data_IF_062503455582
#
_entry.id   IF_062503455582
#
_cell.length_a   1.000
_cell.length_b   1.000
_cell.length_c   1.000
_cell.angle_alpha   90.00
_cell.angle_beta   90.00
_cell.angle_gamma   90.00
#
_symmetry.space_group_name_H-M   'P 1'
#
loop_
_entity.id
_entity.type
_entity.pdbx_description
1 polymer ?
#
# COMPACT_ATOMS: atom_id res chain seq x y z
N UNK A 1 -22.56 -17.61 28.19
CA UNK A 1 -22.81 -16.46 27.18
C UNK A 1 -21.47 -16.21 26.66
N UNK A 2 -21.54 -16.93 25.07
CA UNK A 2 -20.63 -16.46 23.74
C UNK A 2 -20.35 -14.90 24.00
N UNK A 3 -18.98 -14.07 23.97
CA UNK A 3 -18.37 -12.87 24.43
C UNK A 3 -18.83 -13.08 22.49
N UNK A 4 -19.65 -11.55 22.38
CA UNK A 4 -19.87 -11.51 21.13
C UNK A 4 -18.25 -10.63 20.91
N UNK A 5 -17.10 -11.41 19.72
CA UNK A 5 -15.81 -11.52 19.86
C UNK A 5 -15.65 -9.48 19.39
N UNK A 6 -14.77 -8.71 20.19
CA UNK A 6 -14.63 -7.00 20.21
C UNK A 6 -14.44 -6.89 18.21
N UNK A 7 -14.98 -6.21 18.09
CA UNK A 7 -14.46 -5.52 16.33
C UNK A 7 -12.75 -5.48 16.06
N UNK A 8 -12.43 -5.10 17.22
CA UNK A 8 -11.00 -4.92 16.90
C UNK A 8 -10.24 -6.55 17.02
N UNK A 9 -10.37 -7.45 17.66
CA UNK A 9 -10.37 -9.01 17.39
C UNK A 9 -10.39 -9.23 16.06
N UNK A 10 -11.93 -9.06 15.77
CA UNK A 10 -12.24 -9.38 14.41
C UNK A 10 -11.58 -8.96 13.01
N UNK A 11 -11.48 -7.98 13.25
CA UNK A 11 -10.55 -6.99 12.36
C UNK A 11 -9.30 -7.53 12.04
N UNK A 12 -8.50 -7.67 13.42
CA UNK A 12 -7.35 -8.38 12.73
C UNK A 12 -7.65 -9.34 11.84
N UNK A 13 -8.03 -10.19 12.72
CA UNK A 13 -8.45 -11.23 12.06
C UNK A 13 -8.67 -11.53 10.20
N UNK A 14 -9.62 -10.11 9.93
CA UNK A 14 -10.13 -9.90 8.73
C UNK A 14 -8.81 -9.74 7.90
N UNK A 15 -8.02 -8.73 8.87
CA UNK A 15 -6.52 -8.26 8.22
C UNK A 15 -5.63 -9.42 7.99
N UNK A 16 -5.33 -10.67 8.67
CA UNK A 16 -4.58 -12.02 8.10
C UNK A 16 -5.14 -12.79 7.15
N UNK A 17 -6.48 -12.62 6.82
CA UNK A 17 -7.29 -13.16 5.86
C UNK A 17 -6.76 -12.49 4.49
N UNK A 18 -6.97 -10.64 4.62
CA UNK A 18 -6.75 -10.16 3.33
C UNK A 18 -5.63 -9.81 2.61
N UNK A 19 -4.38 -10.22 3.92
CA UNK A 19 -2.87 -10.16 3.99
C UNK A 19 -2.72 -11.88 2.98
N UNK A 20 -3.30 -12.88 3.24
CA UNK A 20 -3.53 -14.17 2.63
C UNK A 20 -4.04 -14.19 1.64
N UNK A 21 -4.89 -13.44 1.29
CA UNK A 21 -5.90 -13.29 0.07
C UNK A 21 -4.48 -12.35 -0.94
N UNK A 22 -4.06 -11.37 -0.99
CA UNK A 22 -3.04 -10.80 -1.27
C UNK A 22 -1.97 -11.67 -1.93
N UNK A 23 -1.42 -12.29 -0.86
CA UNK A 23 -0.10 -13.26 -1.03
C UNK A 23 -0.47 -14.43 -1.85
N UNK A 24 -1.72 -14.64 -1.97
CA UNK A 24 -2.51 -15.69 -3.50
C UNK A 24 -2.64 -15.17 -4.12
N UNK A 25 -3.05 -13.65 -4.21
CA UNK A 25 -2.95 -12.95 -5.94
C UNK A 25 -1.95 -12.88 -6.80
N UNK A 26 -0.46 -13.78 -6.72
CA UNK A 26 0.77 -13.44 -7.21
C UNK A 26 0.78 -12.38 -8.17
N UNK A 27 0.04 -12.50 -9.37
CA UNK A 27 -0.15 -11.30 -10.14
C UNK A 27 0.18 -9.58 -9.41
N UNK A 28 -0.82 -9.60 -8.59
CA UNK A 28 -0.88 -8.03 -7.67
C UNK A 28 0.49 -8.76 -6.80
N UNK A 29 0.96 -9.12 -6.46
CA UNK A 29 2.01 -9.07 -5.23
C UNK A 29 3.44 -8.79 -6.00
N UNK A 30 3.45 -9.52 -7.32
CA UNK A 30 4.49 -9.43 -7.95
C UNK A 30 4.57 -8.35 -8.76
N UNK A 31 3.46 -7.20 -9.46
CA UNK A 31 3.17 -5.96 -9.87
C UNK A 31 3.64 -4.84 -8.46
N UNK A 32 2.65 -5.40 -7.82
CA UNK A 32 2.64 -4.27 -6.70
C UNK A 32 4.26 -4.12 -5.76
N UNK A 33 4.78 -5.48 -5.66
CA UNK A 33 5.88 -5.20 -4.77
C UNK A 33 7.64 -5.37 -5.78
N UNK A 34 7.38 -6.18 -6.45
CA UNK A 34 8.56 -6.41 -7.41
C UNK A 34 8.78 -5.47 -8.38
N UNK A 35 8.06 -4.76 -9.22
CA UNK A 35 8.22 -4.21 -10.28
C UNK A 35 8.52 -2.68 -9.65
N UNK A 36 8.42 -1.71 -8.50
CA UNK A 36 8.92 -0.79 -8.39
C UNK A 36 10.53 -1.92 -7.90
N UNK A 37 10.81 -2.20 -7.60
CA UNK A 37 12.14 -2.94 -7.35
C UNK A 37 13.02 -3.29 -8.49
N UNK A 38 12.32 -4.16 -9.68
CA UNK A 38 13.01 -3.79 -10.89
C UNK A 38 13.34 -2.50 -11.36
N UNK A 39 12.06 -2.02 -11.38
CA UNK A 39 12.67 -0.09 -11.86
C UNK A 39 13.64 0.27 -10.73
N UNK A 40 13.66 0.16 -9.88
CA UNK A 40 15.18 0.73 -9.03
C UNK A 40 16.27 -0.06 -9.27
N UNK A 41 16.30 -1.32 -10.02
CA UNK A 41 17.71 -2.16 -10.44
C UNK A 41 18.05 -1.61 -11.70
N UNK A 42 17.07 -1.55 -12.71
CA UNK A 42 17.21 -0.77 -13.83
C UNK A 42 17.83 0.70 -14.01
N UNK A 43 16.94 1.57 -12.98
CA UNK A 43 17.05 3.03 -13.39
C UNK A 43 18.33 3.00 -12.60
N UNK A 44 18.37 2.54 -11.39
CA UNK A 44 19.51 2.94 -10.25
C UNK A 44 20.81 2.32 -10.88
N UNK A 45 21.07 1.68 -11.72
CA UNK A 45 22.07 1.17 -12.61
C UNK A 45 22.50 1.52 -13.92
N UNK A 46 21.74 2.19 -14.14
CA UNK A 46 21.88 3.50 -15.43
C UNK A 46 22.62 4.40 -15.11
N UNK A 47 21.64 5.27 -14.08
CA UNK A 47 21.47 6.92 -13.64
C UNK A 47 22.65 6.28 -12.72
N UNK A 48 23.72 7.01 -13.05
CA UNK A 48 24.30 7.00 -11.82
C UNK A 48 24.80 8.20 -11.22
N UNK A 49 24.43 9.62 -11.74
CA UNK A 49 24.28 10.81 -11.99
C UNK A 49 23.80 11.43 -10.25
N UNK A 50 24.78 12.71 -9.82
CA UNK A 50 23.98 13.21 -8.86
C UNK A 50 23.06 14.05 -9.34
N UNK A 51 21.80 14.69 -8.84
CA UNK A 51 20.42 15.54 -9.06
C UNK A 51 21.23 16.37 -8.35
N UNK A 52 21.68 16.45 -7.31
CA UNK A 52 22.06 17.57 -6.22
C UNK A 52 23.48 17.03 -5.50
N UNK A 53 24.14 18.33 -4.96
CA UNK A 53 25.02 18.06 -4.16
C UNK A 53 24.96 16.70 -2.59
N UNK A 54 25.68 15.96 -2.86
CA UNK A 54 25.46 14.82 -1.96
C UNK A 54 24.22 14.03 -2.32
N UNK A 55 23.48 14.15 -3.69
CA UNK A 55 22.01 13.08 -3.73
C UNK A 55 22.15 12.49 -4.96
N UNK A 56 22.41 10.82 -4.71
CA UNK A 56 22.00 10.24 -6.12
C UNK A 56 21.10 10.32 -6.49
N UNK A 57 20.71 9.98 -7.73
CA UNK A 57 19.91 9.23 -8.68
C UNK A 57 19.24 8.62 -8.10
N UNK A 58 19.66 7.48 -7.69
CA UNK A 58 19.11 6.22 -6.86
C UNK A 58 18.31 6.49 -5.05
N UNK A 59 19.29 7.43 -4.89
CA UNK A 59 18.36 8.15 -3.08
C UNK A 59 17.07 8.49 -3.78
N UNK A 60 16.98 9.61 -4.81
CA UNK A 60 16.11 10.42 -5.00
C UNK A 60 14.94 9.58 -5.62
N UNK A 61 15.25 8.28 -6.53
CA UNK A 61 14.42 7.68 -7.20
C UNK A 61 13.58 6.92 -5.89
N UNK A 62 14.58 5.88 -5.58
CA UNK A 62 13.74 5.02 -4.01
C UNK A 62 12.79 6.16 -3.38
N UNK A 63 13.34 6.99 -2.99
CA UNK A 63 11.78 8.23 -1.86
C UNK A 63 10.84 8.10 -2.95
N UNK A 64 11.00 8.55 -4.23
CA UNK A 64 9.76 8.52 -5.21
C UNK A 64 9.27 7.17 -5.53
N UNK A 65 9.48 6.34 -5.31
CA UNK A 65 8.92 5.05 -5.46
C UNK A 65 8.70 4.87 -4.07
N UNK A 66 8.55 4.90 -2.80
CA UNK A 66 8.13 4.54 -1.98
C UNK A 66 7.08 5.75 -1.43
N UNK A 67 6.76 7.16 -1.99
CA UNK A 67 5.79 7.50 -2.40
C UNK A 67 4.86 7.63 -3.01
N UNK A 68 5.30 6.71 -4.32
CA UNK A 68 4.17 6.39 -4.97
C UNK A 68 3.58 4.97 -4.82
N UNK A 69 4.40 4.05 -4.23
CA UNK A 69 4.15 2.49 -3.50
C UNK A 69 2.66 3.27 -2.70
N UNK A 70 3.16 4.34 -1.74
CA UNK A 70 2.34 4.62 -0.74
C UNK A 70 1.03 4.91 -1.41
N UNK A 71 0.43 5.67 -2.47
CA UNK A 71 -0.25 5.94 -3.06
C UNK A 71 -1.10 4.77 -4.14
N UNK A 72 -0.21 3.93 -4.62
CA UNK A 72 -0.63 3.12 -4.87
C UNK A 72 -1.12 1.92 -4.26
N UNK A 73 -0.56 1.98 -3.12
CA UNK A 73 -1.74 0.55 -2.40
C UNK A 73 -2.63 0.53 -1.13
N UNK A 74 -2.22 2.09 -0.81
CA UNK A 74 -3.54 2.94 0.03
C UNK A 74 -4.77 3.44 -0.46
N UNK A 75 -4.53 3.96 -1.86
CA UNK A 75 -5.58 4.80 -2.70
C UNK A 75 -5.88 4.31 -3.85
N UNK A 76 -5.04 3.55 -4.88
CA UNK A 76 -4.98 3.35 -6.36
C UNK A 76 -5.74 1.45 -6.22
N UNK A 77 -5.33 0.68 -4.71
CA UNK A 77 -5.95 -0.67 -4.96
C UNK A 77 -6.76 -1.14 -4.06
N UNK A 78 -7.34 -0.12 -2.73
CA UNK A 78 -8.58 0.21 -2.11
C UNK A 78 -9.42 0.56 -3.45
N UNK A 79 -9.52 1.51 -3.53
CA UNK A 79 -10.60 2.04 -4.90
C UNK A 79 -11.16 1.37 -5.68
N UNK A 80 -9.97 0.15 -6.38
CA UNK A 80 -10.07 -0.89 -7.07
C UNK A 80 -10.92 -1.94 -6.62
N UNK A 81 -10.28 -2.19 -5.34
CA UNK A 81 -10.90 -3.73 -5.03
C UNK A 81 -11.98 -3.38 -4.37
N UNK A 82 -12.28 -2.46 -3.82
CA UNK A 82 -13.67 -2.49 -2.67
C UNK A 82 -14.69 -2.10 -3.60
N UNK A 83 -14.93 -2.03 -4.85
CA UNK A 83 -16.11 -1.94 -5.49
C UNK A 83 -16.14 -2.95 -6.54
N UNK A 84 -14.92 -4.02 -6.65
CA UNK A 84 -14.66 -5.51 -6.93
C UNK A 84 -15.53 -6.72 -6.11
N UNK A 85 -15.00 -6.17 -5.10
CA UNK A 85 -15.79 -6.82 -4.21
C UNK A 85 -16.93 -6.55 -3.30
N UNK A 86 -17.69 -5.66 -4.13
CA UNK A 86 -18.86 -5.49 -3.80
C UNK A 86 -19.99 -6.21 -4.91
N UNK A 87 -19.28 -6.11 -6.30
CA UNK A 87 -19.75 -6.71 -7.49
C UNK A 87 -19.85 -8.18 -7.09
N UNK A 88 -19.06 -8.94 -6.79
CA UNK A 88 -18.76 -9.76 -6.00
C UNK A 88 -19.93 -10.13 -5.12
N UNK A 89 -20.44 -9.71 -4.60
CA UNK A 89 -21.41 -9.76 -3.32
C UNK A 89 -20.44 -10.34 -2.03
N UNK A 90 -19.46 -10.27 -1.96
CA UNK A 90 -19.24 -10.32 -0.68
C UNK A 90 -19.37 -9.31 0.42
N UNK A 91 -19.31 -8.09 0.43
CA UNK A 91 -20.22 -7.00 0.86
C UNK A 91 -21.66 -7.28 1.72
N UNK A 92 -22.22 -7.89 0.43
CA UNK A 92 -23.66 -8.58 1.49
C UNK A 92 -23.36 -9.88 2.13
N UNK A 93 -23.00 -10.55 1.77
CA UNK A 93 -22.41 -11.74 2.62
C UNK A 93 -21.81 -11.25 3.76
N UNK A 94 -20.82 -10.63 3.84
CA UNK A 94 -20.15 -10.01 5.55
C UNK A 94 -21.43 -9.32 6.18
N UNK A 95 -22.07 -8.23 5.70
CA UNK A 95 -23.23 -8.06 6.53
C UNK A 95 -24.54 -8.99 6.96
N UNK A 96 -24.84 -10.11 6.46
CA UNK A 96 -25.39 -10.83 6.45
C UNK A 96 -24.57 -12.06 8.28
N UNK A 97 -23.32 -11.77 8.04
CA UNK A 97 -22.72 -11.94 9.21
C UNK A 97 -22.84 -11.08 10.62
N UNK A 98 -22.49 -11.71 11.75
CA UNK A 98 -22.27 -10.64 12.78
C UNK A 98 -21.07 -9.98 12.80
N UNK A 99 -20.40 -9.46 11.66
CA UNK A 99 -19.26 -8.76 11.80
C UNK A 99 -19.75 -7.35 11.52
N UNK A 100 -18.59 -6.49 12.49
CA UNK A 100 -19.41 -5.16 12.01
C UNK A 100 -18.16 -4.49 10.85
N UNK A 101 -19.06 -3.46 10.72
CA UNK A 101 -18.73 -2.59 8.91
C UNK A 101 -17.09 -2.16 9.36
N UNK A 102 -16.93 -1.57 10.94
CA UNK A 102 -15.51 -1.24 11.17
C UNK A 102 -14.22 -2.20 11.15
N UNK A 103 -15.14 -3.56 11.28
CA UNK A 103 -13.92 -4.80 10.97
C UNK A 103 -13.21 -5.05 10.06
N UNK A 104 -13.95 -4.59 8.92
CA UNK A 104 -13.60 -4.58 7.70
C UNK A 104 -12.58 -3.57 7.39
N UNK A 105 -13.13 -2.60 7.10
CA UNK A 105 -12.13 -1.12 7.12
C UNK A 105 -10.49 -1.29 8.22
N UNK A 106 -10.78 -2.20 8.90
CA UNK A 106 -9.69 -1.94 9.87
C UNK A 106 -8.70 -3.53 9.00
N UNK A 107 -9.07 -4.44 8.62
CA UNK A 107 -8.41 -5.72 7.92
C UNK A 107 -7.99 -4.75 6.71
N UNK A 108 -8.40 -3.98 5.89
CA UNK A 108 -7.98 -3.07 4.70
C UNK A 108 -6.75 -2.23 5.08
N UNK A 109 -6.99 -1.74 6.35
CA UNK A 109 -6.05 -0.61 6.51
C UNK A 109 -4.63 -1.54 7.19
N UNK A 110 -5.13 -2.85 7.98
CA UNK A 110 -3.62 -3.62 8.17
C UNK A 110 -2.95 -4.01 6.72
N UNK A 111 -3.85 -4.63 5.49
CA UNK A 111 -3.76 -4.67 4.65
C UNK A 111 -2.51 -4.16 3.72
N UNK A 112 -2.69 -2.51 3.80
CA UNK A 112 -1.92 -1.96 3.17
C UNK A 112 -0.86 -1.04 4.25
N UNK A 113 -1.53 -1.28 5.41
CA UNK A 113 0.06 -0.98 6.54
C UNK A 113 1.26 -1.94 6.29
N UNK A 114 1.09 -3.30 6.28
CA UNK A 114 1.48 -4.58 6.20
C UNK A 114 2.58 -4.79 4.38
N UNK A 115 1.76 -4.29 3.67
CA UNK A 115 2.09 -4.38 2.39
C UNK A 115 3.08 -3.11 1.73
N UNK A 116 2.73 -1.87 2.75
CA UNK A 116 3.69 -1.09 2.59
C UNK A 116 4.67 -0.97 3.28
N UNK A 117 4.76 -1.43 4.38
CA UNK A 117 6.00 -1.93 5.26
C UNK A 117 7.15 -2.90 4.50
N UNK A 118 6.28 -4.06 3.67
CA UNK A 118 7.01 -4.93 3.22
C UNK A 118 7.83 -3.98 1.71
N UNK A 119 7.09 -3.34 1.16
CA UNK A 119 7.77 -2.31 0.24
C UNK A 119 9.09 -1.02 0.31
N UNK A 120 8.60 -0.58 1.30
CA UNK A 120 9.70 -0.18 1.92
C UNK A 120 10.66 -0.44 2.48
N UNK A 121 10.87 -2.07 2.71
CA UNK A 121 12.23 -2.59 3.34
C UNK A 121 12.65 -3.80 1.66
N UNK A 122 11.69 -3.37 1.08
CA UNK A 122 12.24 -4.52 -0.46
C UNK A 122 13.50 -2.43 -1.14
N UNK A 123 12.11 -2.17 -1.39
CA UNK A 123 13.08 -0.45 -1.50
C UNK A 123 14.43 -0.13 -1.28
N UNK A 124 14.79 0.25 0.20
CA UNK A 124 15.70 0.63 1.27
C UNK A 124 16.54 -0.52 1.01
N UNK A 125 16.21 -1.86 1.11
CA UNK A 125 17.21 -3.31 1.58
C UNK A 125 17.99 -3.24 0.09
N UNK A 126 17.08 -3.21 -1.33
CA UNK A 126 17.41 -3.29 -2.37
C UNK A 126 18.85 -1.93 -3.13
N UNK A 127 18.02 -0.90 -2.42
CA UNK A 127 18.92 0.29 -2.41
C UNK A 127 19.99 0.57 -1.91
N UNK A 128 19.88 0.04 -0.44
CA UNK A 128 21.12 0.06 -0.18
C UNK A 128 22.52 -1.31 -0.61
N UNK A 129 21.66 -2.21 -1.04
CA UNK A 129 23.01 -3.37 -1.03
C UNK A 129 23.66 -3.16 -2.50
N UNK A 130 22.71 -2.86 -3.44
CA UNK A 130 23.21 -2.57 -4.71
C UNK A 130 23.59 -0.82 -5.06
N UNK A 131 23.37 0.28 -4.47
CA UNK A 131 23.38 1.01 -4.67
C UNK A 131 24.73 2.01 -3.69
N UNK A 132 24.70 1.46 -2.86
CA UNK A 132 25.60 2.19 -1.29
C UNK A 132 24.54 3.46 -1.19
N UNK A 133 23.35 3.54 -0.71
CA UNK A 133 22.35 4.70 -0.16
C UNK A 133 22.90 4.86 1.39
N UNK A 134 23.38 6.00 1.31
CA UNK A 134 23.04 6.98 2.48
C UNK A 134 22.21 6.87 3.25
N UNK A 135 21.84 6.22 4.55
CA UNK A 135 21.12 6.40 5.36
C UNK A 135 21.20 7.34 6.41
N UNK A 136 20.33 8.16 6.99
CA UNK A 136 20.38 8.85 7.98
C UNK A 136 20.90 8.38 9.06
N UNK A 137 21.55 8.58 9.81
CA UNK A 137 22.37 8.61 11.22
C UNK A 137 21.56 9.23 12.17
N UNK A 138 20.88 10.36 11.72
CA UNK A 138 20.25 10.76 12.77
C UNK A 138 18.65 10.72 12.81
N UNK A 139 18.73 9.89 14.38
CA UNK A 139 17.27 10.05 14.51
C UNK A 139 16.52 10.46 14.28
N UNK A 140 16.37 12.03 14.44
CA UNK A 140 15.10 12.90 14.07
C UNK A 140 14.74 12.57 12.84
N UNK A 141 15.40 12.23 11.66
CA UNK A 141 15.15 11.84 10.30
C UNK A 141 14.26 10.94 10.37
N UNK A 142 14.59 9.57 11.24
CA UNK A 142 13.70 8.88 11.35
C UNK A 142 12.39 8.66 11.94
N UNK A 143 12.43 9.49 13.20
CA UNK A 143 11.34 9.63 13.49
C UNK A 143 10.59 10.54 11.90
N UNK A 144 10.84 11.55 11.71
CA UNK A 144 10.36 12.12 10.43
C UNK A 144 9.77 11.37 9.75
N UNK A 145 10.72 10.66 9.36
CA UNK A 145 10.40 9.40 8.12
C UNK A 145 9.09 8.50 8.53
N UNK A 146 9.14 7.90 10.05
CA UNK A 146 8.31 7.16 10.46
C UNK A 146 6.32 8.00 10.61
N UNK A 147 6.65 9.37 11.06
CA UNK A 147 5.68 10.09 11.25
C UNK A 147 4.67 10.54 9.81
N UNK A 148 5.43 10.80 8.61
CA UNK A 148 4.89 10.66 7.93
C UNK A 148 4.48 9.62 6.92
N UNK A 149 5.24 8.46 7.01
CA UNK A 149 4.49 7.39 6.57
C UNK A 149 3.44 7.26 7.16
N UNK A 150 3.10 7.25 8.62
CA UNK A 150 1.98 6.59 9.08
C UNK A 150 0.71 7.97 8.64
N UNK A 151 0.97 9.22 8.33
CA UNK A 151 0.07 9.77 7.96
C UNK A 151 -0.54 10.20 6.66
N UNK A 152 0.90 9.80 6.04
CA UNK A 152 0.30 9.47 4.54
C UNK A 152 -0.60 8.27 4.02
N UNK A 153 -0.14 6.75 4.78
CA UNK A 153 -0.72 5.85 4.89
C UNK A 153 -2.04 6.08 5.15
N UNK A 154 -2.29 6.57 6.53
CA UNK A 154 -3.97 7.22 6.82
C UNK A 154 -4.59 7.54 5.71
N UNK A 155 -4.05 9.06 5.19
CA UNK A 155 -4.55 9.85 4.47
C UNK A 155 -4.90 9.20 2.97
N UNK A 156 -4.29 8.02 2.54
CA UNK A 156 -3.95 7.40 1.48
C UNK A 156 -4.92 6.36 1.39
N UNK A 157 -5.21 5.74 2.96
CA UNK A 157 -5.94 4.43 2.65
C UNK A 157 -7.54 5.25 3.13
N UNK A 158 -7.51 6.76 3.76
CA UNK A 158 -8.71 7.13 3.98
C UNK A 158 -9.55 7.44 3.14
N UNK A 159 -8.52 7.83 2.08
CA UNK A 159 -9.04 8.76 0.09
C UNK A 159 -9.75 7.27 -0.45
N UNK A 160 -8.96 6.25 -0.71
CA UNK A 160 -8.72 5.37 -0.98
C UNK A 160 -10.38 4.62 -0.91
N UNK A 161 -10.62 4.80 0.39
CA UNK A 161 -12.01 4.17 1.05
C UNK A 161 -13.15 4.93 0.53
N UNK A 162 -12.90 6.58 0.96
CA UNK A 162 -13.60 7.33 0.37
C UNK A 162 -14.25 7.30 -1.37
N UNK A 163 -13.09 6.96 -2.16
CA UNK A 163 -13.07 7.13 -3.52
C UNK A 163 -13.59 5.70 -4.09
N UNK A 164 -13.19 4.70 -3.56
CA UNK A 164 -14.23 3.59 -3.70
C UNK A 164 -15.90 3.44 -3.78
N UNK A 165 -16.50 4.71 -3.72
CA UNK A 165 -18.03 5.05 -3.85
C UNK A 165 -17.93 5.45 -5.19
N UNK A 166 -17.36 5.86 -5.72
CA UNK A 166 -17.00 6.79 -7.31
C UNK A 166 -17.46 5.68 -7.93
N UNK A 167 -16.51 4.66 -8.21
CA UNK A 167 -16.79 3.41 -9.33
C UNK A 167 -18.09 2.67 -9.55
N UNK A 168 -18.91 3.08 -10.21
CA UNK A 168 -20.00 2.61 -10.25
C UNK A 168 -20.11 0.58 -10.02
N UNK A 169 -19.54 0.02 -11.27
CA UNK A 169 -18.65 -1.09 -11.31
C UNK A 169 -16.92 -1.87 -10.84
N UNK A 170 -17.27 -2.41 -10.37
CA UNK A 170 -15.81 -2.94 -10.61
C UNK A 170 -14.69 -3.50 -11.40
N UNK A 171 -15.76 -3.77 -12.57
CA UNK A 171 -14.72 -4.17 -14.19
C UNK A 171 -14.34 -2.61 -14.46
N UNK A 172 -15.10 -1.38 -14.41
CA UNK A 172 -14.85 -0.31 -14.51
C UNK A 172 -14.27 0.81 -13.24
N UNK A 173 -13.66 -0.41 -12.24
CA UNK A 173 -13.48 0.64 -11.47
C UNK A 173 -11.58 1.17 -11.41
N UNK A 174 -11.21 0.46 -12.37
CA UNK A 174 -9.56 0.93 -12.92
C UNK A 174 -9.39 1.24 -13.87
N UNK A 175 -10.33 2.00 -15.10
CA UNK A 175 -10.34 2.71 -15.43
C UNK A 175 -11.02 4.35 -15.22
N UNK A 176 -11.70 4.07 -13.69
CA UNK A 176 -12.12 5.34 -13.10
C UNK A 176 -10.79 6.41 -12.33
N UNK A 177 -10.11 5.19 -11.59
CA UNK A 177 -9.39 4.84 -10.64
C UNK A 177 -8.28 5.63 -11.16
N UNK A 178 -7.40 4.76 -12.18
CA UNK A 178 -6.02 5.09 -12.56
C UNK A 178 -5.70 6.51 -12.99
N UNK A 179 -6.66 7.08 -14.37
CA UNK A 179 -6.07 8.30 -14.47
C UNK A 179 -5.85 9.20 -13.29
N UNK A 180 -6.69 9.11 -11.98
CA UNK A 180 -6.28 10.21 -11.01
C UNK A 180 -4.91 9.95 -10.48
N UNK A 181 -4.64 8.74 -10.58
CA UNK A 181 -3.18 8.22 -9.43
C UNK A 181 -2.29 8.91 -10.81
N UNK A 182 -2.08 9.01 -12.10
CA UNK A 182 -1.45 9.00 -12.86
C UNK A 182 -0.65 10.69 -13.09
N UNK A 183 -1.99 11.40 -12.85
CA UNK A 183 -1.48 12.90 -12.98
C UNK A 183 -1.05 13.52 -11.89
#
# INVERSE_FOLDING_TARGET
MNKIPNAITLGIRRGGLEIRQFARQRESVVFTLLFPVILLIIFGSVFKDTIAPGVTFSQYFVAGMIASGLVNTGFQALAITIPLERDFGALKRLRGTPMPASSYFIGKAILVSVSMVIQILMLLGFGLIFFGLEIPTDINKWITFTWLLLLGSACSTSLGIAFSIVPKSGRGASAVVSPIVII
#
